data_IF_337239095885
#
_entry.id   IF_337239095885
#
_cell.length_a   1.000
_cell.length_b   1.000
_cell.length_c   1.000
_cell.angle_alpha   90.00
_cell.angle_beta   90.00
_cell.angle_gamma   90.00
#
_symmetry.space_group_name_H-M   'P 1'
#
loop_
_entity.id
_entity.type
_entity.pdbx_description
1 polymer ?
#
# COMPACT_ATOMS: atom_id res chain seq x y z
N UNK A 1 6.26 11.04 9.47
CA UNK A 1 6.84 9.90 9.13
C UNK A 1 5.67 9.23 8.69
N UNK A 2 5.58 8.30 7.86
CA UNK A 2 4.56 7.75 7.06
C UNK A 2 4.70 6.09 7.42
N UNK A 3 3.23 5.90 7.51
CA UNK A 3 2.85 5.09 8.07
C UNK A 3 1.49 3.87 7.04
N UNK A 4 1.61 2.71 7.20
CA UNK A 4 0.30 1.85 6.53
C UNK A 4 -0.58 1.21 7.58
N UNK A 5 -2.17 1.39 7.08
CA UNK A 5 -3.06 1.39 8.09
C UNK A 5 -3.12 -0.42 7.53
N UNK A 6 -3.27 -1.22 8.66
CA UNK A 6 -3.48 -2.71 8.61
C UNK A 6 -4.56 -3.19 8.84
N UNK A 7 -5.23 -2.31 9.98
CA UNK A 7 -6.95 -2.98 10.42
C UNK A 7 -7.48 -1.25 10.50
N UNK A 8 -8.73 -1.30 10.13
CA UNK A 8 -9.34 0.00 9.80
C UNK A 8 -9.48 0.30 11.61
N UNK A 9 -9.50 1.69 11.70
CA UNK A 9 -9.77 1.95 13.69
C UNK A 9 -10.39 3.68 13.38
N UNK A 10 -10.51 4.17 15.15
CA UNK A 10 -11.26 6.03 14.80
C UNK A 10 -9.85 6.15 15.45
N UNK A 11 -9.96 7.17 15.05
CA UNK A 11 -8.56 7.89 16.42
C UNK A 11 -9.21 9.89 15.58
N UNK A 12 -9.68 10.38 17.00
CA UNK A 12 -9.71 11.97 17.15
C UNK A 12 -11.54 11.96 15.95
N UNK A 13 -12.00 11.46 16.77
CA UNK A 13 -13.14 11.33 15.54
C UNK A 13 -13.27 11.39 13.59
N UNK A 14 -11.77 10.59 13.11
CA UNK A 14 -11.66 10.21 12.04
C UNK A 14 -11.34 8.92 11.51
N UNK A 15 -12.03 8.33 10.48
CA UNK A 15 -11.93 7.14 10.36
C UNK A 15 -10.78 6.57 9.12
N UNK A 16 -9.93 5.64 9.50
CA UNK A 16 -8.98 5.19 8.71
C UNK A 16 -9.21 3.73 8.43
N UNK A 17 -8.76 3.70 6.54
CA UNK A 17 -8.97 2.46 6.09
C UNK A 17 -7.86 1.75 6.10
N UNK A 18 -8.26 0.03 6.13
CA UNK A 18 -6.72 -0.78 5.87
C UNK A 18 -6.33 -0.22 4.30
N UNK A 19 -4.81 -0.42 4.10
CA UNK A 19 -3.98 0.50 3.01
C UNK A 19 -4.25 1.37 3.06
N UNK A 20 -4.61 2.46 3.48
CA UNK A 20 -4.40 3.84 3.78
C UNK A 20 -3.13 4.15 3.93
N UNK A 21 -3.19 5.21 3.49
CA UNK A 21 -1.63 5.93 4.24
C UNK A 21 -1.57 6.90 5.09
N UNK A 22 -1.37 6.70 6.52
CA UNK A 22 -1.64 7.46 7.83
C UNK A 22 0.06 8.18 7.98
N UNK A 23 -0.26 9.13 8.01
CA UNK A 23 0.75 10.58 8.79
C UNK A 23 0.55 11.25 9.71
N UNK A 24 1.29 10.91 10.93
CA UNK A 24 1.27 11.50 12.12
C UNK A 24 2.44 11.43 13.05
N UNK A 25 2.75 12.71 13.58
CA UNK A 25 3.81 13.27 14.09
C UNK A 25 3.82 12.87 15.78
N UNK A 26 2.60 12.09 15.82
CA UNK A 26 2.12 12.37 17.61
C UNK A 26 3.04 10.81 18.07
N UNK A 27 4.34 10.65 18.47
CA UNK A 27 4.98 9.70 19.20
C UNK A 27 4.33 8.51 19.91
N UNK A 28 3.60 9.24 20.70
CA UNK A 28 3.00 8.01 21.77
C UNK A 28 2.08 7.54 20.81
N UNK A 29 1.29 8.26 20.01
CA UNK A 29 0.40 7.74 19.29
C UNK A 29 0.70 6.57 18.37
N UNK A 30 1.59 7.30 18.01
CA UNK A 30 2.16 5.86 16.92
C UNK A 30 2.78 4.62 17.70
N UNK A 31 3.27 4.82 18.73
CA UNK A 31 3.53 3.47 19.91
C UNK A 31 2.52 2.76 19.87
N UNK A 32 1.11 3.27 20.46
CA UNK A 32 0.18 2.81 20.67
C UNK A 32 -0.70 1.58 19.35
N UNK A 33 -0.79 2.46 18.23
CA UNK A 33 -1.34 2.06 17.29
C UNK A 33 -0.34 0.74 16.55
N UNK A 34 0.84 1.14 16.76
CA UNK A 34 2.23 -0.11 15.91
C UNK A 34 2.04 -0.65 17.23
N UNK A 35 1.52 -0.98 17.59
CA UNK A 35 2.17 -2.32 19.10
C UNK A 35 0.63 -3.18 19.54
N UNK A 36 0.63 -4.35 20.15
CA UNK A 36 -0.40 -4.93 20.42
C UNK A 36 -1.36 -4.15 21.72
N UNK A 37 -0.34 -2.97 22.40
CA UNK A 37 -0.77 -2.60 23.43
C UNK A 37 -1.77 -1.68 23.68
N UNK A 38 -2.76 -1.64 23.03
CA UNK A 38 -3.88 -0.95 22.21
C UNK A 38 -5.29 -2.34 22.79
N UNK A 39 -6.10 -1.32 22.78
CA UNK A 39 -7.94 -2.03 23.31
C UNK A 39 -8.13 -3.01 22.57
N UNK A 40 -7.34 -3.06 21.02
CA UNK A 40 -7.92 -3.83 20.03
C UNK A 40 -7.06 -5.25 20.17
N UNK A 41 -5.87 -4.91 20.76
CA UNK A 41 -4.57 -6.22 20.54
C UNK A 41 -3.90 -6.47 19.74
N UNK A 42 -3.71 -5.55 18.40
CA UNK A 42 -3.99 -6.14 17.11
C UNK A 42 -2.55 -4.65 16.65
N UNK A 43 -1.72 -4.84 16.32
CA UNK A 43 -0.98 -3.73 15.33
C UNK A 43 -2.08 -3.00 14.52
N UNK A 44 -2.50 -1.71 14.35
CA UNK A 44 -3.58 -1.21 13.38
C UNK A 44 -2.61 -0.31 12.78
N UNK A 45 -1.54 -0.22 12.39
CA UNK A 45 -0.63 0.24 11.43
C UNK A 45 0.99 0.21 11.72
N UNK A 46 1.86 0.35 10.33
CA UNK A 46 2.85 -0.22 10.08
C UNK A 46 3.84 0.67 9.98
N UNK A 47 5.30 0.77 9.87
CA UNK A 47 5.68 2.22 9.44
C UNK A 47 6.31 1.94 7.78
N UNK A 48 6.01 2.94 7.20
CA UNK A 48 6.40 2.81 6.15
C UNK A 48 7.92 3.53 5.67
N UNK A 49 9.14 2.27 5.92
CA UNK A 49 9.98 3.35 5.36
C UNK A 49 10.63 3.75 3.98
N UNK A 50 11.04 5.08 4.29
CA UNK A 50 10.97 5.41 2.81
C UNK A 50 12.09 5.60 1.95
N UNK A 51 12.67 4.64 2.63
CA UNK A 51 13.90 3.86 1.70
C UNK A 51 13.51 3.61 0.32
N UNK A 52 13.76 3.66 -0.72
CA UNK A 52 13.74 3.61 -1.91
C UNK A 52 13.53 2.07 -2.13
N UNK A 53 12.39 1.46 -1.71
CA UNK A 53 12.76 -0.42 -1.67
C UNK A 53 13.01 -0.54 -3.29
N UNK A 54 13.85 -0.63 -3.04
CA UNK A 54 14.71 -1.22 -5.10
C UNK A 54 13.57 -2.16 -5.40
N UNK A 55 13.04 -2.09 -6.15
CA UNK A 55 11.60 -2.53 -7.06
C UNK A 55 11.56 -4.03 -6.28
N UNK A 56 10.74 -4.93 -5.76
CA UNK A 56 10.62 -6.10 -5.64
C UNK A 56 10.39 -6.35 -7.44
N UNK A 57 11.53 -6.98 -7.82
CA UNK A 57 11.42 -7.51 -9.12
C UNK A 57 10.08 -8.69 -8.72
N UNK A 58 8.61 -7.96 -8.97
CA UNK A 58 7.99 -9.71 -9.49
C UNK A 58 8.54 -10.42 -10.46
N UNK A 59 9.31 -11.20 -10.03
CA UNK A 59 9.94 -12.31 -11.20
C UNK A 59 8.75 -12.57 -11.35
N UNK A 60 8.10 -12.47 -12.30
CA UNK A 60 6.83 -13.55 -12.86
C UNK A 60 7.15 -14.18 -14.12
N UNK A 61 8.41 -15.17 -13.24
CA UNK A 61 8.28 -16.03 -14.23
C UNK A 61 7.88 -17.75 -14.27
N UNK A 62 6.38 -17.09 -14.37
CA UNK A 62 6.23 -18.94 -14.54
C UNK A 62 4.92 -18.83 -16.33
N UNK A 63 6.19 -18.75 -17.32
CA UNK A 63 5.20 -19.25 -18.72
C UNK A 63 3.92 -20.22 -17.95
N UNK A 64 2.73 -19.86 -18.84
CA UNK A 64 1.77 -20.68 -19.06
C UNK A 64 1.19 -21.02 -20.69
N UNK A 65 1.82 -22.30 -21.01
CA UNK A 65 1.98 -22.46 -22.38
C UNK A 65 0.33 -22.30 -22.79
N UNK A 66 0.47 -21.13 -24.72
CA UNK A 66 -0.45 -21.19 -25.30
C UNK A 66 -1.38 -19.93 -25.24
N UNK A 67 -1.34 -18.63 -25.73
CA UNK A 67 -1.23 -18.28 -26.99
C UNK A 67 -0.39 -17.22 -27.35
N UNK A 68 -0.97 -17.08 -29.35
CA UNK A 68 -0.10 -16.36 -30.09
C UNK A 68 -0.35 -14.45 -29.59
N UNK A 69 1.14 -14.13 -29.81
CA UNK A 69 1.30 -12.60 -29.58
C UNK A 69 0.45 -12.01 -31.08
N UNK A 70 -0.69 -11.45 -30.71
CA UNK A 70 -0.94 -10.26 -31.90
C UNK A 70 -0.63 -9.02 -31.10
N UNK A 71 0.59 -8.26 -31.68
CA UNK A 71 1.29 -7.34 -31.75
C UNK A 71 0.24 -6.04 -32.70
N UNK A 72 -0.69 -5.55 -32.28
CA UNK A 72 -1.16 -4.44 -33.62
C UNK A 72 -0.99 -2.85 -33.21
N UNK A 73 0.26 -2.73 -33.66
CA UNK A 73 0.39 -1.34 -33.62
C UNK A 73 -0.32 -0.32 -33.90
N UNK A 74 0.02 0.74 -33.22
CA UNK A 74 -0.39 2.24 -34.09
C UNK A 74 -1.51 2.47 -35.17
N UNK A 75 -2.56 2.97 -34.18
CA UNK A 75 -3.28 3.92 -35.74
C UNK A 75 -3.22 5.96 -34.88
N UNK A 76 -2.62 6.27 -35.41
CA UNK A 76 -2.72 7.41 -35.19
C UNK A 76 -4.29 8.37 -36.29
N UNK A 77 -4.05 9.37 -36.19
CA UNK A 77 -5.00 10.58 -36.66
C UNK A 77 -6.51 10.17 -37.37
N UNK A 78 -7.40 11.00 -37.20
CA UNK A 78 -7.71 11.81 -37.74
C UNK A 78 -9.07 12.82 -38.07
N UNK A 79 -8.72 13.82 -37.92
CA UNK A 79 -9.93 14.95 -37.89
C UNK A 79 -11.09 14.85 -38.51
N UNK A 80 -12.22 15.02 -38.40
CA UNK A 80 -13.38 15.52 -39.50
C UNK A 80 -13.75 16.25 -38.18
#
# INVERSE_FOLDING_TARGET
MKYKVIYPFIENGKKYWSGDTYANDDKKCIKALASTDNKIGKVLIEKIDDTPKEKAEVETTKKVDGAPEISETKSEGKTK
#
